data_IF_966815262924
#
_entry.id   IF_966815262924
#
_cell.length_a   1.000
_cell.length_b   1.000
_cell.length_c   1.000
_cell.angle_alpha   90.00
_cell.angle_beta   90.00
_cell.angle_gamma   90.00
#
_symmetry.space_group_name_H-M   'P 1'
#
loop_
_entity.id
_entity.type
_entity.pdbx_description
1 polymer ?
#
# COMPACT_ATOMS: atom_id res chain seq x y z
N UNK A 1 4.04 -7.95 -8.30
CA UNK A 1 2.96 -6.52 -8.00
C UNK A 1 4.59 -5.40 -7.79
N UNK A 2 4.59 -4.53 -8.43
CA UNK A 2 5.60 -3.59 -8.70
C UNK A 2 5.98 -2.44 -7.65
N UNK A 3 6.91 -2.33 -7.21
CA UNK A 3 6.79 -1.23 -6.02
C UNK A 3 6.65 0.17 -6.29
N UNK A 4 6.06 1.57 -5.92
CA UNK A 4 6.54 2.19 -6.20
C UNK A 4 8.01 2.77 -5.60
N UNK A 5 8.71 3.64 -6.37
CA UNK A 5 9.99 4.00 -5.54
C UNK A 5 10.46 5.59 -6.13
N UNK A 6 9.28 6.33 -6.36
CA UNK A 6 9.35 7.97 -6.72
C UNK A 6 8.39 8.67 -5.80
N UNK A 7 8.94 9.78 -4.89
CA UNK A 7 7.63 10.67 -3.91
C UNK A 7 6.99 11.25 -4.46
N UNK A 8 6.94 11.32 -6.01
CA UNK A 8 6.03 12.26 -6.53
C UNK A 8 4.70 11.08 -6.73
N UNK A 9 5.38 10.18 -6.99
CA UNK A 9 4.29 8.43 -7.14
C UNK A 9 3.34 8.62 -6.07
N UNK A 10 3.81 8.63 -4.69
CA UNK A 10 3.39 8.30 -3.43
C UNK A 10 2.73 9.48 -3.44
N UNK A 11 2.53 10.48 -2.96
CA UNK A 11 2.14 11.68 -3.22
C UNK A 11 0.98 11.37 -3.87
N UNK A 12 1.31 11.50 -4.55
CA UNK A 12 -0.37 11.32 -6.49
C UNK A 12 -1.07 10.34 -5.47
N UNK A 13 -0.89 9.15 -5.71
CA UNK A 13 -1.90 7.87 -4.71
C UNK A 13 -2.41 8.34 -3.76
N UNK A 14 -1.46 9.12 -2.71
CA UNK A 14 -2.27 9.45 -1.47
C UNK A 14 -2.76 10.46 -1.45
N UNK A 15 -3.01 11.34 -2.64
CA UNK A 15 -4.00 12.57 -2.77
C UNK A 15 -5.11 12.18 -3.41
N UNK A 16 -5.20 10.88 -3.66
CA UNK A 16 -6.38 10.30 -4.76
C UNK A 16 -6.98 10.16 -3.81
N UNK A 17 -7.66 8.55 -3.99
CA UNK A 17 -8.62 8.38 -2.70
C UNK A 17 -8.63 7.22 -2.01
N UNK A 18 -9.00 7.15 -0.87
CA UNK A 18 -9.13 6.08 0.36
C UNK A 18 -9.61 5.12 0.17
N UNK A 19 -9.65 3.96 -0.22
CA UNK A 19 -10.34 3.03 -0.87
C UNK A 19 -10.83 1.51 0.51
N UNK A 20 -9.83 1.66 1.62
CA UNK A 20 -9.86 0.66 2.77
C UNK A 20 -9.79 1.32 3.80
N UNK A 21 -10.12 0.92 5.22
CA UNK A 21 -9.25 2.17 6.06
C UNK A 21 -9.72 0.76 7.35
N UNK A 22 -8.65 0.87 8.29
CA UNK A 22 -8.76 -0.39 9.30
C UNK A 22 -7.83 0.43 10.64
N UNK A 23 -7.78 -0.03 11.39
CA UNK A 23 -7.42 -0.06 12.80
C UNK A 23 -6.17 0.97 12.45
N UNK A 24 -5.16 0.08 12.24
CA UNK A 24 -3.85 0.50 12.06
C UNK A 24 -3.39 1.35 10.55
N UNK A 25 -3.59 0.69 9.24
CA UNK A 25 -4.04 0.81 8.38
C UNK A 25 -4.89 1.65 7.09
N UNK A 26 -3.93 2.16 6.27
CA UNK A 26 -5.34 3.16 5.23
C UNK A 26 -4.67 2.07 4.19
N UNK A 27 -5.47 2.18 2.92
CA UNK A 27 -5.57 1.71 1.69
C UNK A 27 -5.92 3.24 0.95
N UNK A 28 -4.87 3.74 0.09
CA UNK A 28 -5.06 4.50 -1.04
C UNK A 28 -4.75 3.81 -2.23
N UNK A 29 -5.78 4.55 -3.18
CA UNK A 29 -5.78 3.56 -4.84
C UNK A 29 -5.94 5.27 -5.38
N UNK A 30 -5.02 4.86 -6.89
CA UNK A 30 -5.11 5.56 -8.01
C UNK A 30 -5.35 4.87 -8.91
N UNK A 31 -6.53 4.98 -9.51
CA UNK A 31 -6.59 3.72 -10.76
C UNK A 31 -6.44 4.66 -11.70
N UNK A 32 -5.61 3.18 -13.16
CA UNK A 32 -5.23 3.49 -14.28
C UNK A 32 -5.62 4.50 -15.08
N UNK A 33 -7.16 3.85 -15.35
CA UNK A 33 -8.20 5.14 -16.23
C UNK A 33 -7.84 6.74 -15.49
N UNK A 34 -7.62 7.18 -14.26
CA UNK A 34 -7.56 8.46 -13.53
C UNK A 34 -6.04 8.51 -13.69
N UNK A 35 -4.84 7.95 -13.99
CA UNK A 35 -3.46 8.01 -14.33
C UNK A 35 -3.38 8.34 -15.91
N UNK A 36 -3.95 7.63 -16.54
CA UNK A 36 -3.96 7.92 -18.03
C UNK A 36 -4.91 9.47 -18.52
N UNK A 37 -5.90 9.54 -18.02
CA UNK A 37 -6.47 10.45 -17.84
C UNK A 37 -6.10 12.08 -17.86
N UNK A 38 -4.83 12.19 -16.80
CA UNK A 38 -4.21 12.90 -16.15
C UNK A 38 -2.97 13.27 -17.29
N UNK A 39 -2.70 12.33 -17.89
CA UNK A 39 -1.53 12.53 -18.85
C UNK A 39 -1.74 12.54 -20.23
N UNK A 40 -3.22 12.95 -20.41
CA UNK A 40 -3.48 12.77 -21.94
C UNK A 40 -2.97 13.75 -22.80
N UNK A 41 -2.58 14.48 -22.22
CA UNK A 41 -2.12 15.80 -23.31
C UNK A 41 0.02 15.85 -22.66
N UNK A 42 0.25 14.61 -21.99
CA UNK A 42 1.60 14.71 -21.88
C UNK A 42 2.59 13.74 -22.74
N UNK A 43 3.62 14.32 -23.08
CA UNK A 43 4.45 13.98 -24.05
C UNK A 43 4.89 12.19 -23.35
N UNK A 44 5.07 12.48 -21.99
CA UNK A 44 5.01 11.15 -21.44
C UNK A 44 3.87 10.43 -21.01
N UNK A 45 2.65 10.58 -22.16
CA UNK A 45 1.60 9.10 -22.25
C UNK A 45 1.53 8.24 -22.42
N UNK A 46 2.62 7.83 -23.37
CA UNK A 46 3.00 6.42 -23.90
C UNK A 46 3.73 5.49 -22.82
N UNK A 47 4.15 6.59 -22.08
CA UNK A 47 5.74 5.75 -20.99
C UNK A 47 4.46 5.59 -19.94
N UNK A 48 3.55 6.42 -19.50
CA UNK A 48 2.62 6.56 -18.27
C UNK A 48 1.43 5.27 -18.81
N UNK A 49 1.02 5.12 -19.90
CA UNK A 49 0.32 4.40 -20.19
C UNK A 49 0.79 2.72 -20.22
N UNK A 50 2.21 2.51 -20.28
CA UNK A 50 2.56 1.41 -20.35
C UNK A 50 2.87 1.01 -18.84
N UNK A 51 3.19 2.14 -17.85
CA UNK A 51 3.67 1.97 -16.72
C UNK A 51 1.99 1.47 -15.91
N UNK A 52 1.04 2.15 -16.41
CA UNK A 52 -0.49 1.70 -15.86
C UNK A 52 -0.84 0.70 -16.45
N UNK A 53 -0.25 -0.48 -16.83
CA UNK A 53 -0.81 -1.73 -17.27
C UNK A 53 -0.52 -3.19 -16.31
N UNK A 54 0.67 -2.15 -15.43
CA UNK A 54 0.38 -2.94 -14.28
C UNK A 54 0.28 -2.51 -12.80
N UNK A 55 0.19 -2.71 -11.96
CA UNK A 55 -0.30 -2.81 -10.40
C UNK A 55 1.22 -2.03 -9.93
N UNK A 56 1.24 -1.37 -8.82
CA UNK A 56 2.02 -1.07 -8.22
C UNK A 56 1.95 -1.05 -6.73
N UNK A 57 2.70 -1.43 -6.00
CA UNK A 57 2.64 -0.43 -4.18
C UNK A 57 3.61 -0.07 -3.74
N UNK A 58 2.90 1.06 -3.35
CA UNK A 58 4.00 1.73 -1.66
C UNK A 58 3.65 1.41 -0.51
N UNK A 59 4.56 1.22 0.25
CA UNK A 59 4.30 1.12 1.72
C UNK A 59 4.82 2.65 2.69
N UNK A 60 4.22 3.18 3.31
CA UNK A 60 4.05 4.19 3.93
C UNK A 60 4.15 4.19 5.37
N UNK A 61 5.18 4.06 6.04
CA UNK A 61 5.09 3.70 7.52
C UNK A 61 5.74 4.77 8.40
N UNK A 62 5.69 5.68 8.69
CA UNK A 62 6.08 6.75 9.79
C UNK A 62 6.78 6.70 10.78
N UNK A 63 7.84 7.26 10.95
CA UNK A 63 8.74 7.13 12.09
C UNK A 63 8.48 7.25 13.17
N UNK A 64 7.24 8.03 13.23
CA UNK A 64 6.78 8.64 14.31
C UNK A 64 5.96 7.35 14.79
N UNK A 65 5.34 6.65 14.15
CA UNK A 65 4.28 5.42 14.52
C UNK A 65 5.28 4.22 14.75
N UNK A 66 6.65 3.61 14.16
CA UNK A 66 6.73 2.55 13.93
C UNK A 66 8.44 2.70 14.02
N UNK A 67 9.16 3.52 15.05
CA UNK A 67 10.36 4.32 15.98
C UNK A 67 11.58 2.95 15.18
N UNK A 68 11.23 1.71 15.69
CA UNK A 68 12.71 0.56 14.80
C UNK A 68 12.23 0.36 13.27
N UNK A 69 13.29 0.38 13.04
CA UNK A 69 13.70 0.05 11.54
C UNK A 69 13.25 -1.46 11.13
N UNK A 70 13.54 -2.32 12.55
CA UNK A 70 13.05 -3.69 12.40
C UNK A 70 11.85 -3.96 12.23
N UNK A 71 11.14 -3.02 12.76
CA UNK A 71 9.29 -3.25 12.57
C UNK A 71 8.72 -2.33 11.59
N UNK A 72 9.39 -1.27 10.89
CA UNK A 72 8.80 -0.92 9.59
C UNK A 72 9.52 -1.72 8.36
N UNK A 73 10.42 -2.66 8.81
CA UNK A 73 10.81 -3.55 7.82
C UNK A 73 10.21 -4.45 7.93
N UNK A 74 9.57 -5.12 9.03
CA UNK A 74 8.81 -6.45 9.01
C UNK A 74 7.17 -5.99 8.51
N UNK A 75 7.04 -5.13 8.82
CA UNK A 75 5.25 -4.67 8.54
C UNK A 75 4.89 -4.34 6.90
N UNK A 76 6.61 -3.71 6.04
CA UNK A 76 6.26 -3.70 4.79
C UNK A 76 6.63 -4.97 4.17
N UNK A 77 7.35 -5.99 4.80
CA UNK A 77 7.26 -6.88 4.35
C UNK A 77 5.63 -7.59 4.13
N UNK A 78 5.05 -7.68 5.26
CA UNK A 78 3.29 -7.81 5.19
C UNK A 78 2.67 -7.42 4.36
N UNK A 79 2.71 -6.09 3.82
CA UNK A 79 2.24 -5.28 3.05
C UNK A 79 2.46 -5.75 1.65
N UNK A 80 3.60 -5.86 1.72
CA UNK A 80 4.31 -6.41 0.25
C UNK A 80 3.60 -7.75 0.24
N UNK A 81 3.75 -8.53 0.41
CA UNK A 81 3.35 -9.77 0.96
C UNK A 81 1.56 -9.87 0.43
N UNK A 82 1.29 -9.53 1.13
CA UNK A 82 -0.38 -9.49 1.31
C UNK A 82 -0.78 -8.73 -0.19
N UNK A 83 -0.14 -7.78 -0.54
CA UNK A 83 -0.42 -7.24 -2.04
C UNK A 83 -0.34 -7.74 -2.82
N UNK A 84 0.60 -8.32 -2.87
CA UNK A 84 0.68 -9.69 -4.23
C UNK A 84 0.32 -10.64 -4.02
N UNK A 85 -0.23 -11.10 -3.28
CA UNK A 85 -1.22 -12.60 -2.57
C UNK A 85 -2.81 -11.77 -3.59
N UNK A 86 -3.08 -10.55 -3.57
CA UNK A 86 -4.22 -10.04 -4.03
C UNK A 86 -4.23 -9.84 -5.35
N UNK A 87 -3.01 -9.00 -5.47
CA UNK A 87 -2.70 -8.59 -7.43
C UNK A 87 -3.53 -8.90 -8.62
N UNK A 88 -3.97 -10.16 -8.41
CA UNK A 88 -4.91 -10.52 -9.76
C UNK A 88 -6.25 -10.27 -9.27
N UNK A 89 -6.81 -10.06 -7.83
CA UNK A 89 -8.25 -9.86 -7.40
C UNK A 89 -8.19 -8.41 -7.46
N UNK A 90 -7.08 -7.11 -7.43
CA UNK A 90 -7.34 -6.06 -7.34
C UNK A 90 -7.25 -5.41 -8.93
N UNK A 91 -8.26 -4.33 -8.82
CA UNK A 91 -7.85 -3.60 -10.37
C UNK A 91 -6.52 -3.26 -10.60
N UNK A 92 -6.11 -2.64 -11.66
CA UNK A 92 -5.09 -1.80 -11.84
C UNK A 92 -4.49 -1.00 -11.92
N UNK A 93 -4.00 -0.68 -11.04
CA UNK A 93 -3.75 1.16 -10.35
C UNK A 93 -2.54 1.05 -9.25
N UNK A 94 -2.31 1.93 -9.10
CA UNK A 94 -1.16 2.20 -8.15
C UNK A 94 -1.67 2.60 -6.44
N UNK A 95 -1.40 1.48 -5.90
CA UNK A 95 -1.75 1.24 -4.38
C UNK A 95 -0.72 1.81 -3.64
N UNK A 96 -0.81 2.88 -2.11
CA UNK A 96 -0.14 3.07 -1.31
C UNK A 96 -1.20 2.26 0.17
N UNK A 97 -0.13 1.88 0.83
CA UNK A 97 -0.74 0.94 2.23
C UNK A 97 0.11 2.00 3.01
N UNK A 98 -0.51 2.97 3.97
CA UNK A 98 -0.36 3.85 5.05
C UNK A 98 -0.42 3.46 6.71
N UNK A 99 0.74 3.24 7.23
CA UNK A 99 0.15 3.04 8.33
C UNK A 99 0.02 4.39 9.29
N UNK A 100 -1.36 4.23 10.20
CA UNK A 100 -2.41 5.76 10.61
C UNK A 100 -2.00 5.43 12.13
N UNK A 101 -1.61 3.93 12.64
CA UNK A 101 -1.79 4.19 14.07
C UNK A 101 -0.33 3.25 14.70
N UNK A 102 0.28 3.62 15.68
CA UNK A 102 1.57 2.35 16.37
C UNK A 102 0.43 1.22 16.59
N UNK A 103 1.55 0.03 16.49
CA UNK A 103 0.81 -1.03 17.51
C UNK A 103 1.21 -1.04 19.13
N UNK A 104 0.30 -1.32 19.47
CA UNK A 104 0.23 -1.74 21.10
C UNK A 104 1.70 -2.34 21.63
N UNK A 105 2.87 -1.59 21.87
CA UNK A 105 4.04 -2.46 22.29
C UNK A 105 3.47 -3.13 23.53
N UNK A 106 2.77 -2.92 24.74
CA UNK A 106 2.55 -3.50 25.86
C UNK A 106 1.58 -5.08 25.00
N UNK A 107 1.31 -5.32 24.05
CA UNK A 107 0.58 -6.83 23.36
C UNK A 107 1.73 -7.47 22.85
N UNK A 108 2.61 -6.47 21.80
CA UNK A 108 3.72 -7.37 21.27
C UNK A 108 5.09 -6.92 21.50
N UNK A 109 5.32 -7.70 22.44
CA UNK A 109 6.76 -7.52 23.32
C UNK A 109 8.07 -7.19 22.35
N UNK A 110 7.96 -7.88 21.07
CA UNK A 110 9.33 -7.87 20.41
C UNK A 110 9.23 -7.42 18.69
N UNK A 111 9.73 -6.49 17.91
CA UNK A 111 9.18 -5.67 16.80
C UNK A 111 9.19 -6.72 15.83
N UNK A 112 9.79 -7.73 16.20
CA UNK A 112 9.97 -9.41 14.75
C UNK A 112 9.27 -10.28 15.42
N UNK A 113 8.41 -9.76 16.59
CA UNK A 113 7.03 -11.23 16.76
C UNK A 113 6.37 -11.46 15.90
N UNK A 114 6.31 -13.08 16.34
CA UNK A 114 5.56 -13.62 15.78
C UNK A 114 3.99 -13.27 15.47
N UNK A 115 3.77 -12.98 16.49
CA UNK A 115 2.41 -12.19 16.90
C UNK A 115 2.30 -10.80 16.12
N UNK A 116 3.01 -10.02 16.12
CA UNK A 116 3.23 -8.57 15.73
C UNK A 116 2.78 -8.76 13.68
N UNK A 117 3.50 -9.57 13.71
CA UNK A 117 3.57 -10.24 12.14
C UNK A 117 2.39 -10.71 11.35
N UNK A 118 1.69 -11.69 12.24
CA UNK A 118 0.48 -12.13 12.09
C UNK A 118 -0.81 -11.28 12.16
N UNK A 119 -0.63 -10.29 13.22
CA UNK A 119 -1.78 -9.20 13.47
C UNK A 119 -1.93 -8.77 12.10
N UNK A 120 -0.35 -8.33 12.31
CA UNK A 120 -0.41 -7.32 10.53
C UNK A 120 -0.85 -7.80 9.66
N UNK A 121 -0.82 -9.06 8.90
CA UNK A 121 -1.28 -9.57 7.91
C UNK A 121 -2.53 -9.92 8.03
N UNK A 122 -2.99 -10.21 9.02
CA UNK A 122 -4.63 -10.00 8.88
C UNK A 122 -5.37 -9.04 8.98
N UNK A 123 -5.20 -7.96 9.65
CA UNK A 123 -5.40 -6.67 9.31
C UNK A 123 -5.53 -6.33 8.07
N UNK A 124 -3.81 -6.40 7.29
CA UNK A 124 -4.11 -5.88 5.87
C UNK A 124 -4.74 -7.15 4.82
N UNK A 125 -5.24 -8.19 5.31
CA UNK A 125 -5.72 -9.59 4.57
C UNK A 125 -7.28 -8.39 4.50
N UNK A 126 -7.55 -8.36 5.62
CA UNK A 126 -9.05 -7.83 5.93
C UNK A 126 -8.92 -6.29 5.26
N UNK A 127 -8.19 -5.46 4.78
CA UNK A 127 -8.38 -3.95 4.40
C UNK A 127 -8.53 -4.06 2.86
N UNK A 128 -7.44 -5.22 2.50
CA UNK A 128 -7.67 -5.14 0.96
C UNK A 128 -9.05 -6.26 0.50
N UNK A 129 -9.33 -6.58 1.09
CA UNK A 129 -10.15 -7.80 0.43
C UNK A 129 -11.59 -7.03 0.35
N UNK A 130 -11.73 -6.02 1.11
CA UNK A 130 -13.01 -5.16 1.30
C UNK A 130 -12.95 -4.09 -0.52
N UNK A 131 -11.80 -4.16 -0.62
CA UNK A 131 -11.92 -3.50 -2.48
C UNK A 131 -11.41 -4.52 -3.72
N UNK A 132 -11.63 -5.82 -3.50
CA UNK A 132 -11.40 -7.11 -4.20
C UNK A 132 -12.36 -6.86 -5.09
N UNK A 133 -11.66 -7.11 -6.60
CA UNK A 133 -12.83 -7.60 -7.57
C UNK A 133 -13.22 -8.58 -7.21
N UNK A 134 -14.78 -9.11 -6.94
CA UNK A 134 -14.88 -10.62 -7.39
C UNK A 134 -15.03 -10.82 -9.11
#
# INVERSE_FOLDING_TARGET
MDHLRHRADFQAVMAAEVVSRTTHFVLHRRLADSMLSANATSSDAASTAIRSAFSRVGAVLPKRLARRAVTRNALKRQIYNVMTTFESRLPVADHVVRLRAPFDRSIFLSATSSQLKQAARMELEKLVSRVVVS
#
